data_IF_299244961319
#
_entry.id   IF_299244961319
#
_cell.length_a   1.000
_cell.length_b   1.000
_cell.length_c   1.000
_cell.angle_alpha   90.00
_cell.angle_beta   90.00
_cell.angle_gamma   90.00
#
_symmetry.space_group_name_H-M   'P 1'
#
loop_
_entity.id
_entity.type
_entity.pdbx_description
1 polymer ?
#
# COMPACT_ATOMS: atom_id res chain seq x y z
N UNK A 1 29.69 -1.63 20.20
CA UNK A 1 28.28 -0.56 18.94
C UNK A 1 27.13 -0.96 19.25
N UNK A 2 26.21 -0.87 19.80
CA UNK A 2 24.62 -1.38 19.17
C UNK A 2 24.07 -0.29 18.28
N UNK A 3 23.72 -1.26 17.59
CA UNK A 3 22.76 -0.87 16.02
C UNK A 3 21.11 -0.65 16.82
N UNK A 4 21.34 1.23 16.77
CA UNK A 4 19.89 1.42 17.11
C UNK A 4 18.81 0.49 16.00
N UNK A 5 17.52 0.35 17.16
CA UNK A 5 17.00 -0.29 15.93
C UNK A 5 15.98 0.59 15.10
N UNK A 6 15.83 0.22 13.93
CA UNK A 6 14.41 1.58 13.27
C UNK A 6 13.46 1.57 13.71
N UNK A 7 12.11 2.55 13.71
CA UNK A 7 10.97 2.74 14.03
C UNK A 7 10.07 1.73 13.67
N UNK A 8 10.10 1.40 11.94
CA UNK A 8 9.77 0.35 11.68
C UNK A 8 9.93 -1.00 12.20
N UNK A 9 11.35 -1.47 12.40
CA UNK A 9 11.44 -2.32 13.36
C UNK A 9 10.77 -2.72 14.69
N UNK A 10 10.96 -1.33 15.31
CA UNK A 10 10.09 -1.21 16.99
C UNK A 10 8.84 -1.47 16.61
N UNK A 11 8.40 -0.67 15.62
CA UNK A 11 6.43 -1.75 15.42
C UNK A 11 6.69 -2.02 15.37
N UNK A 12 7.59 -3.14 14.23
CA UNK A 12 7.08 -4.79 13.80
C UNK A 12 7.03 -5.76 15.31
N UNK A 13 8.41 -5.18 16.12
CA UNK A 13 8.15 -6.12 17.53
C UNK A 13 6.95 -5.66 18.42
N UNK A 14 6.44 -4.40 18.95
CA UNK A 14 5.44 -3.82 19.03
C UNK A 14 3.53 -4.51 18.89
N UNK A 15 4.14 -4.81 17.32
CA UNK A 15 2.96 -5.34 16.35
C UNK A 15 2.98 -6.95 16.69
N UNK A 16 3.96 -7.59 16.40
CA UNK A 16 4.21 -9.14 16.98
C UNK A 16 4.36 -9.30 18.64
N UNK A 17 4.39 -8.52 19.57
CA UNK A 17 4.04 -8.83 21.04
C UNK A 17 2.42 -8.46 21.61
N UNK A 18 1.70 -7.32 20.73
CA UNK A 18 0.69 -6.99 20.71
C UNK A 18 -0.10 -8.39 20.77
N UNK A 19 0.17 -8.89 19.24
CA UNK A 19 -0.54 -9.60 19.01
C UNK A 19 -0.75 -11.38 19.35
N UNK A 20 0.28 -11.18 20.35
CA UNK A 20 0.80 -12.92 20.84
C UNK A 20 0.03 -12.30 22.40
N UNK A 21 0.38 -11.30 23.13
CA UNK A 21 -1.00 -10.59 24.14
C UNK A 21 -2.34 -10.98 23.53
N UNK A 22 -2.86 -10.55 22.62
CA UNK A 22 -3.98 -10.99 22.08
C UNK A 22 -4.86 -12.35 21.80
N UNK A 23 -3.68 -13.31 22.24
CA UNK A 23 -3.93 -14.86 21.92
C UNK A 23 -4.29 -15.84 23.71
N UNK A 24 -4.01 -14.30 24.26
CA UNK A 24 -4.34 -14.73 25.87
C UNK A 24 -5.44 -14.32 26.30
N UNK A 25 -6.21 -13.34 25.59
CA UNK A 25 -7.36 -12.43 25.91
C UNK A 25 -8.85 -13.71 25.89
N UNK A 26 -9.75 -13.85 26.40
CA UNK A 26 -10.12 -15.07 26.62
C UNK A 26 -11.45 -14.87 25.09
N UNK A 27 -11.77 -15.87 24.47
CA UNK A 27 -12.53 -15.61 23.47
C UNK A 27 -11.63 -15.45 22.45
N UNK A 28 -10.96 -14.38 22.41
CA UNK A 28 -10.38 -13.97 21.05
C UNK A 28 -10.02 -14.79 19.99
N UNK A 29 -9.25 -15.82 20.32
CA UNK A 29 -9.05 -17.35 19.45
C UNK A 29 -10.11 -17.43 18.72
N UNK A 30 -11.29 -17.82 19.29
CA UNK A 30 -12.43 -18.40 19.00
C UNK A 30 -12.95 -17.46 17.42
N UNK A 31 -13.48 -16.30 18.14
CA UNK A 31 -13.38 -15.12 17.30
C UNK A 31 -12.63 -14.54 16.40
N UNK A 32 -11.62 -14.96 16.15
CA UNK A 32 -10.18 -14.82 15.05
C UNK A 32 -10.46 -15.94 14.57
N UNK A 33 -10.89 -17.69 14.99
CA UNK A 33 -11.38 -18.86 13.99
C UNK A 33 -12.21 -18.48 13.19
N UNK A 34 -13.43 -17.88 13.89
CA UNK A 34 -14.77 -17.89 13.37
C UNK A 34 -14.78 -16.66 12.16
N UNK A 35 -13.88 -15.84 12.45
CA UNK A 35 -13.79 -14.81 11.44
C UNK A 35 -12.64 -15.20 9.77
N UNK A 36 -11.38 -15.94 10.46
CA UNK A 36 -11.12 -16.63 9.32
C UNK A 36 -12.13 -17.79 8.74
N UNK A 37 -12.99 -18.27 9.33
CA UNK A 37 -14.04 -19.57 8.43
C UNK A 37 -14.28 -18.53 7.65
N UNK A 38 -15.08 -17.86 8.47
CA UNK A 38 -16.62 -16.99 7.26
C UNK A 38 -15.19 -16.30 6.17
N UNK A 39 -13.98 -16.24 6.12
CA UNK A 39 -13.47 -15.56 4.69
C UNK A 39 -12.98 -16.47 3.83
N UNK A 40 -12.71 -17.60 5.10
CA UNK A 40 -12.07 -19.03 3.61
C UNK A 40 -13.95 -19.58 3.30
N UNK A 41 -14.62 -19.96 3.80
CA UNK A 41 -15.57 -20.57 3.26
C UNK A 41 -17.09 -19.37 2.58
N UNK A 42 -16.41 -18.04 2.27
CA UNK A 42 -17.32 -17.23 1.53
C UNK A 42 -18.28 -17.58 0.82
N UNK A 43 -17.87 -18.82 -0.39
CA UNK A 43 -18.98 -18.71 -1.44
C UNK A 43 -19.74 -20.34 -0.84
N UNK A 44 -19.80 -21.02 0.38
CA UNK A 44 -20.91 -21.64 0.96
C UNK A 44 -21.67 -20.86 1.72
N UNK A 45 -22.48 -19.95 1.24
CA UNK A 45 -23.69 -18.79 1.48
C UNK A 45 -24.69 -19.83 1.16
N UNK A 46 -24.96 -20.84 0.21
CA UNK A 46 -25.64 -21.62 0.21
C UNK A 46 -26.43 -22.79 1.32
N UNK A 47 -25.31 -23.27 1.89
CA UNK A 47 -25.87 -24.12 3.40
C UNK A 47 -25.38 -23.79 4.71
N UNK A 48 -25.50 -22.19 4.82
CA UNK A 48 -25.41 -21.43 6.04
C UNK A 48 -26.86 -21.54 6.59
N UNK A 49 -27.44 -22.31 6.90
CA UNK A 49 -28.77 -22.33 7.82
C UNK A 49 -28.81 -21.36 9.05
N UNK A 50 -29.69 -20.26 8.81
CA UNK A 50 -30.19 -19.20 9.68
C UNK A 50 -30.30 -19.35 10.88
N UNK A 51 -29.05 -20.00 11.52
CA UNK A 51 -29.44 -20.96 13.28
C UNK A 51 -28.69 -20.89 13.50
N UNK A 52 -27.37 -19.50 14.05
CA UNK A 52 -26.56 -19.08 14.48
C UNK A 52 -26.44 -18.28 15.52
N UNK A 53 -27.54 -17.95 17.07
CA UNK A 53 -27.89 -16.56 17.86
C UNK A 53 -26.63 -15.99 17.91
N UNK A 54 -26.76 -14.39 17.38
CA UNK A 54 -25.59 -13.54 17.13
C UNK A 54 -24.32 -13.68 18.03
N UNK A 55 -22.88 -14.63 17.68
CA UNK A 55 -22.29 -14.73 18.46
C UNK A 55 -21.63 -14.06 19.43
N UNK A 56 -21.77 -14.42 21.09
CA UNK A 56 -21.73 -12.66 21.43
C UNK A 56 -20.42 -11.98 21.17
N UNK A 57 -20.39 -11.04 20.55
CA UNK A 57 -19.38 -10.14 19.95
C UNK A 57 -18.53 -10.13 20.80
N UNK A 58 -17.38 -10.97 20.61
CA UNK A 58 -15.96 -10.83 21.76
C UNK A 58 -15.41 -8.93 20.95
N UNK A 59 -16.02 -8.13 22.12
CA UNK A 59 -15.51 -6.62 22.10
C UNK A 59 -14.09 -6.69 22.83
N UNK A 60 -13.30 -5.92 22.13
CA UNK A 60 -12.40 -5.19 23.16
C UNK A 60 -13.19 -4.16 23.83
N UNK A 61 -11.92 -4.41 25.31
CA UNK A 61 -12.00 -3.41 25.61
C UNK A 61 -11.51 -2.09 25.33
N UNK A 62 -11.85 -0.30 25.81
CA UNK A 62 -12.06 0.53 24.55
C UNK A 62 -10.39 1.09 24.88
N UNK A 63 -9.46 0.51 25.09
CA UNK A 63 -7.70 0.70 25.73
C UNK A 63 -7.50 -0.12 24.18
N UNK A 64 -7.53 -1.26 24.29
CA UNK A 64 -6.81 -2.54 23.86
C UNK A 64 -7.90 -2.31 21.69
N UNK A 65 -8.85 -1.89 21.88
CA UNK A 65 -9.38 -1.14 20.36
C UNK A 65 -8.54 -0.32 19.97
N UNK A 66 -8.09 0.83 20.77
CA UNK A 66 -7.57 1.92 20.05
C UNK A 66 -6.04 1.66 19.53
N UNK A 67 -5.58 0.65 20.43
CA UNK A 67 -3.97 0.31 20.24
C UNK A 67 -4.19 -0.70 19.16
N UNK A 68 -4.81 -1.91 19.11
CA UNK A 68 -5.45 -2.53 18.15
C UNK A 68 -5.54 -1.98 16.72
N UNK A 69 -6.35 -0.93 16.64
CA UNK A 69 -6.36 0.04 15.59
C UNK A 69 -5.49 0.96 14.93
N UNK A 70 -4.62 1.22 15.92
CA UNK A 70 -2.63 1.95 15.69
C UNK A 70 -2.51 0.45 14.94
N UNK A 71 -2.37 -0.16 15.58
CA UNK A 71 -1.24 -1.60 14.71
C UNK A 71 -1.64 -1.92 13.07
N UNK A 72 -3.37 -2.06 12.94
CA UNK A 72 -3.86 -3.11 12.01
C UNK A 72 -3.96 -1.35 10.84
N UNK A 73 -3.87 0.02 11.04
CA UNK A 73 -3.79 1.23 10.13
C UNK A 73 -2.23 1.11 9.94
N UNK A 74 -1.32 0.82 10.57
CA UNK A 74 0.19 0.22 10.68
C UNK A 74 0.39 -0.57 9.59
N UNK A 75 -0.25 -1.67 9.83
CA UNK A 75 0.19 -3.08 9.02
C UNK A 75 -0.50 -2.29 7.29
N UNK A 76 -1.51 -1.84 7.20
CA UNK A 76 -2.25 -1.81 6.26
C UNK A 76 -1.28 -0.47 5.91
N UNK A 77 -1.15 0.50 5.92
CA UNK A 77 0.30 1.49 5.66
C UNK A 77 1.48 0.59 5.17
N UNK A 78 1.85 -0.10 5.75
CA UNK A 78 3.16 -0.89 5.47
C UNK A 78 2.81 -1.68 3.88
N UNK A 79 1.66 -2.13 3.93
CA UNK A 79 1.39 -3.11 2.72
C UNK A 79 1.30 -2.23 1.79
N UNK A 80 0.69 -0.97 1.63
CA UNK A 80 0.82 -0.22 0.76
C UNK A 80 2.17 0.21 0.50
N UNK A 81 3.14 0.38 0.71
CA UNK A 81 4.29 0.82 0.89
C UNK A 81 4.91 -0.56 -0.25
N UNK A 82 4.69 -1.86 0.26
CA UNK A 82 5.12 -3.10 -0.54
C UNK A 82 4.43 -3.32 -1.60
N UNK A 83 3.98 -2.63 -1.69
CA UNK A 83 2.30 -2.65 -3.22
C UNK A 83 2.59 -1.57 -4.00
N UNK A 84 3.65 -0.30 -3.67
CA UNK A 84 4.31 0.26 -4.40
C UNK A 84 5.85 -0.02 -5.01
N UNK A 85 6.17 -0.73 -4.17
CA UNK A 85 7.43 -1.54 -4.26
C UNK A 85 6.95 -2.29 -5.75
N UNK A 86 6.47 -3.39 -5.17
CA UNK A 86 6.02 -4.05 -6.18
C UNK A 86 5.68 -3.88 -7.81
N UNK A 87 5.61 -2.06 -8.04
CA UNK A 87 5.21 -1.64 -9.10
C UNK A 87 6.53 -1.70 -10.12
N UNK A 88 7.42 -2.15 -9.14
CA UNK A 88 9.22 -1.68 -9.92
C UNK A 88 9.47 -3.55 -11.17
N UNK A 89 8.23 -4.53 -10.19
CA UNK A 89 8.36 -5.88 -11.16
C UNK A 89 7.94 -5.55 -12.31
N UNK A 90 6.56 -5.17 -12.17
CA UNK A 90 5.31 -4.97 -13.00
C UNK A 90 6.08 -4.22 -14.12
N UNK A 91 6.65 -2.81 -13.56
CA UNK A 91 7.53 -2.45 -15.43
C UNK A 91 8.64 -3.12 -15.89
N UNK A 92 9.13 -4.28 -14.98
CA UNK A 92 10.11 -5.11 -15.88
C UNK A 92 10.14 -5.93 -16.53
N UNK A 93 8.88 -6.36 -16.12
CA UNK A 93 8.22 -7.45 -17.04
C UNK A 93 6.70 -7.41 -17.66
N UNK A 94 7.02 -7.83 -18.69
CA UNK A 94 5.64 -7.48 -19.81
C UNK A 94 5.35 -9.22 -19.88
N UNK A 95 3.99 -9.74 -19.37
CA UNK A 95 3.68 -10.97 -19.43
C UNK A 95 3.35 -11.15 -20.15
N UNK A 96 2.21 -10.40 -21.53
CA UNK A 96 0.99 -10.83 -22.51
C UNK A 96 1.75 -10.75 -23.85
N UNK A 97 2.69 -11.73 -23.92
CA UNK A 97 3.23 -12.19 -25.23
C UNK A 97 1.92 -12.74 -25.83
N UNK A 98 1.18 -12.54 -26.99
CA UNK A 98 0.22 -13.53 -27.65
C UNK A 98 -0.87 -13.28 -27.14
N UNK A 99 -1.18 -11.95 -26.24
CA UNK A 99 -2.65 -11.61 -25.50
C UNK A 99 -2.63 -10.41 -25.87
N UNK A 100 -3.98 -10.02 -26.37
CA UNK A 100 -4.17 -8.68 -26.73
C UNK A 100 -4.01 -7.54 -26.43
N UNK A 101 -3.23 -7.65 -24.84
CA UNK A 101 -2.31 -6.48 -24.41
C UNK A 101 -1.03 -5.76 -25.02
N UNK A 102 -1.00 -4.63 -25.59
CA UNK A 102 0.32 -4.09 -26.25
C UNK A 102 0.82 -3.54 -25.31
N UNK A 103 2.12 -3.60 -25.57
CA UNK A 103 3.39 -2.46 -24.78
C UNK A 103 2.99 -1.30 -24.30
N UNK A 104 2.51 -0.53 -24.98
CA UNK A 104 2.13 0.23 -24.61
C UNK A 104 0.61 0.39 -23.50
N UNK A 105 -0.16 -0.27 -24.00
CA UNK A 105 -1.12 -0.44 -22.86
C UNK A 105 -1.15 -0.71 -21.49
N UNK A 106 0.42 -1.88 -21.16
CA UNK A 106 1.08 -2.41 -20.02
C UNK A 106 1.54 -1.51 -19.53
N UNK A 107 2.51 -0.57 -19.86
CA UNK A 107 2.84 0.87 -19.14
C UNK A 107 2.12 1.59 -18.75
N UNK A 108 1.12 1.76 -19.57
CA UNK A 108 0.17 3.11 -19.30
C UNK A 108 -0.84 2.58 -17.73
N UNK A 109 -1.31 0.81 -17.89
CA UNK A 109 -1.64 0.44 -17.01
C UNK A 109 -0.71 0.63 -15.56
N UNK A 110 0.54 0.23 -15.38
CA UNK A 110 1.27 -0.29 -14.56
C UNK A 110 1.46 1.56 -14.38
N UNK A 111 1.73 2.43 -14.87
CA UNK A 111 1.42 3.95 -14.03
C UNK A 111 0.66 4.60 -13.70
N UNK A 112 -0.59 3.87 -13.86
CA UNK A 112 -1.60 4.30 -13.59
C UNK A 112 -1.73 3.47 -11.63
N UNK A 113 -1.67 1.91 -11.96
CA UNK A 113 -1.46 1.74 -10.78
C UNK A 113 -0.38 2.14 -9.84
N UNK A 114 0.99 2.69 -10.16
CA UNK A 114 1.66 3.25 -9.37
C UNK A 114 1.11 4.40 -8.79
N UNK A 115 0.47 5.49 -9.68
CA UNK A 115 -0.28 6.79 -9.47
C UNK A 115 -1.49 6.27 -7.60
N UNK A 116 -2.22 5.34 -8.38
CA UNK A 116 -2.51 4.87 -7.02
C UNK A 116 -2.50 4.24 -6.07
N UNK A 117 -0.92 4.02 -5.64
CA UNK A 117 -0.31 3.51 -4.61
C UNK A 117 0.43 4.81 -3.57
N UNK A 118 0.16 6.07 -4.47
CA UNK A 118 0.22 7.02 -3.29
C UNK A 118 -0.68 7.86 -2.64
N UNK A 119 -1.69 7.34 -3.20
CA UNK A 119 -3.07 7.95 -2.92
C UNK A 119 -3.52 7.02 -1.73
N UNK A 120 -3.13 5.83 -1.71
CA UNK A 120 -3.89 4.82 -0.79
C UNK A 120 -2.71 4.67 0.47
N UNK A 121 -1.33 5.15 -0.03
CA UNK A 121 -0.47 5.65 1.15
C UNK A 121 -0.66 6.33 1.62
N UNK A 122 -1.01 7.94 1.12
CA UNK A 122 -1.39 9.16 1.96
C UNK A 122 -2.73 9.00 2.53
N UNK A 123 -4.05 8.04 2.22
CA UNK A 123 -5.14 8.27 3.09
C UNK A 123 -4.54 6.95 4.40
N UNK A 124 -3.64 6.06 4.05
CA UNK A 124 -3.65 5.13 5.09
C UNK A 124 -2.52 5.73 6.22
N UNK A 125 -1.89 6.55 5.53
CA UNK A 125 -0.97 7.54 6.72
C UNK A 125 -1.76 8.43 7.61
N UNK A 126 -2.94 8.99 7.09
CA UNK A 126 -4.17 9.76 7.59
C UNK A 126 -4.56 8.92 8.47
N UNK A 127 -5.03 7.68 8.28
CA UNK A 127 -5.43 7.12 9.30
C UNK A 127 -4.53 6.40 11.02
N UNK A 128 -3.72 5.97 10.29
CA UNK A 128 -2.77 6.06 10.87
C UNK A 128 -2.25 7.34 12.33
N UNK A 129 -2.08 8.47 11.49
CA UNK A 129 -2.23 9.22 12.44
C UNK A 129 -2.98 9.35 13.48
N UNK A 130 -4.25 9.58 12.97
CA UNK A 130 -5.51 9.89 13.72
C UNK A 130 -5.60 8.88 14.73
N UNK A 131 -5.55 7.14 14.27
CA UNK A 131 -5.87 6.57 15.66
C UNK A 131 -4.70 6.74 16.81
N UNK A 132 -3.16 6.77 16.43
CA UNK A 132 -2.59 7.60 17.38
C UNK A 132 -2.37 8.91 18.06
N UNK A 133 -2.98 9.47 17.66
CA UNK A 133 -3.52 10.91 18.10
C UNK A 133 -4.84 10.70 19.16
N UNK A 134 -6.06 9.89 19.03
CA UNK A 134 -6.63 9.09 19.60
C UNK A 134 -6.26 8.19 20.52
N UNK A 135 -5.56 7.59 20.54
CA UNK A 135 -4.68 6.90 21.44
C UNK A 135 -4.31 7.99 22.68
N UNK A 136 -2.89 8.80 22.11
CA UNK A 136 -2.41 10.10 23.27
C UNK A 136 -3.00 11.09 23.80
N UNK A 137 -3.57 11.84 25.08
CA UNK A 137 -4.39 12.27 25.44
C UNK A 137 -2.94 13.72 24.84
N UNK A 138 -2.07 13.70 25.15
CA UNK A 138 -1.03 14.45 23.78
C UNK A 138 -1.24 14.51 22.36
N UNK A 139 -1.50 15.48 22.01
CA UNK A 139 -1.24 15.95 20.13
C UNK A 139 -0.22 15.31 19.72
N UNK A 140 0.07 13.89 19.01
CA UNK A 140 1.55 13.66 19.30
C UNK A 140 1.94 13.98 17.70
N UNK A 141 1.67 13.98 16.85
CA UNK A 141 1.87 14.51 15.62
C UNK A 141 0.95 15.70 14.78
N UNK A 142 1.21 16.28 14.53
CA UNK A 142 0.38 17.61 13.63
C UNK A 142 -0.02 16.55 12.14
N UNK A 143 -1.14 16.24 11.76
CA UNK A 143 -1.41 15.70 10.90
C UNK A 143 -1.38 16.50 9.33
N UNK A 144 -2.07 17.51 9.73
CA UNK A 144 -2.22 18.66 8.61
C UNK A 144 -0.64 18.88 8.32
N UNK A 145 0.02 19.19 8.37
CA UNK A 145 1.72 19.53 8.33
C UNK A 145 2.32 18.67 7.78
N UNK A 146 2.33 17.78 8.26
CA UNK A 146 2.80 16.19 7.92
C UNK A 146 2.43 15.85 6.54
N UNK A 147 1.10 15.70 6.23
CA UNK A 147 0.14 15.80 4.85
C UNK A 147 0.66 16.67 3.86
N UNK A 148 0.84 17.62 4.17
CA UNK A 148 1.35 19.03 4.15
C UNK A 148 2.60 18.50 2.78
N UNK A 149 3.24 18.08 3.74
CA UNK A 149 4.63 17.43 3.30
C UNK A 149 4.72 16.97 2.49
N UNK A 150 3.89 15.36 2.44
CA UNK A 150 3.93 14.40 1.82
C UNK A 150 3.19 14.67 0.07
N UNK A 151 2.09 15.38 0.43
CA UNK A 151 1.63 15.86 -0.67
C UNK A 151 2.43 17.05 -1.47
N UNK A 152 3.50 18.03 -0.73
CA UNK A 152 3.67 18.60 -1.71
C UNK A 152 5.12 17.71 -2.31
N UNK A 153 5.95 16.71 -1.31
CA UNK A 153 6.77 15.75 -2.26
C UNK A 153 6.55 15.12 -3.49
N UNK A 154 5.14 14.27 -3.08
CA UNK A 154 4.22 13.44 -4.40
C UNK A 154 2.89 14.08 -5.33
N UNK A 155 3.50 15.34 -5.67
CA UNK A 155 2.46 16.74 -5.83
C UNK A 155 2.14 16.01 -7.33
N UNK A 156 3.03 15.54 -7.93
CA UNK A 156 3.20 15.06 -9.58
C UNK A 156 2.46 13.94 -9.44
N UNK A 157 2.53 12.97 -8.79
CA UNK A 157 2.14 11.37 -8.49
C UNK A 157 0.26 11.50 -8.47
N UNK A 158 -0.16 12.49 -7.39
CA UNK A 158 -1.38 12.44 -6.62
C UNK A 158 -1.83 13.40 -7.86
N UNK A 159 -1.57 13.86 -8.84
CA UNK A 159 -2.07 14.92 -9.64
C UNK A 159 -2.40 13.48 -10.61
N UNK A 160 -1.41 13.26 -11.44
CA UNK A 160 -1.47 12.13 -11.75
C UNK A 160 -2.57 11.37 -12.05
N UNK A 161 -2.75 10.75 -10.44
CA UNK A 161 -4.17 9.88 -10.19
C UNK A 161 -4.82 10.76 -10.17
N UNK A 162 -5.33 11.48 -9.56
CA UNK A 162 -6.87 12.40 -9.75
C UNK A 162 -7.18 12.85 -11.39
N UNK A 163 -6.16 13.11 -12.54
CA UNK A 163 -6.55 13.74 -13.65
C UNK A 163 -7.43 11.97 -14.02
N UNK A 164 -6.36 11.03 -13.93
CA UNK A 164 -6.99 9.16 -14.50
C UNK A 164 -8.06 8.80 -13.75
N UNK A 165 -8.56 9.35 -12.29
CA UNK A 165 -9.69 9.20 -11.76
C UNK A 165 -10.75 10.31 -12.19
N UNK A 166 -10.62 11.04 -12.86
CA UNK A 166 -11.55 11.87 -13.13
C UNK A 166 -12.01 12.09 -14.50
N UNK A 167 -10.72 12.63 -15.44
CA UNK A 167 -10.65 13.65 -16.47
C UNK A 167 -10.23 12.65 -17.74
N UNK A 168 -9.74 11.26 -17.12
CA UNK A 168 -9.44 10.13 -18.11
C UNK A 168 -7.75 10.08 -18.45
N UNK A 169 -7.69 9.71 -19.43
CA UNK A 169 -5.95 9.19 -20.03
C UNK A 169 -4.73 9.54 -19.41
N UNK A 170 -4.06 8.63 -18.11
CA UNK A 170 -2.50 8.89 -18.40
C UNK A 170 -1.87 9.19 -20.12
N UNK A 171 -1.42 10.14 -19.86
CA UNK A 171 -0.23 10.75 -21.07
C UNK A 171 0.93 11.05 -20.74
N UNK A 172 1.96 10.10 -21.61
CA UNK A 172 3.72 10.17 -20.97
C UNK A 172 4.22 9.94 -22.61
N UNK A 173 4.82 11.10 -23.58
CA UNK A 173 4.98 11.18 -24.29
C UNK A 173 5.71 9.93 -24.63
N UNK A 174 6.80 9.54 -23.93
CA UNK A 174 7.71 8.24 -24.13
C UNK A 174 6.73 6.96 -24.38
N UNK A 175 5.79 6.44 -23.88
CA UNK A 175 5.12 5.82 -24.07
C UNK A 175 3.91 6.00 -24.89
N UNK A 176 3.91 7.37 -25.24
CA UNK A 176 2.86 7.54 -26.81
C UNK A 176 3.48 7.15 -27.67
N UNK A 177 5.05 7.35 -27.85
CA UNK A 177 5.70 6.86 -28.90
C UNK A 177 5.59 5.80 -29.13
N UNK A 178 5.63 4.40 -28.45
CA UNK A 178 6.12 3.13 -28.73
C UNK A 178 4.61 2.34 -29.19
N UNK A 179 3.09 3.48 -28.90
CA UNK A 179 2.39 3.30 -29.44
C UNK A 179 1.80 3.55 -30.90
N UNK A 180 2.37 4.61 -31.65
CA UNK A 180 2.72 5.38 -32.72
C UNK A 180 3.84 3.95 -33.46
N UNK A 181 4.86 3.99 -32.90
CA UNK A 181 5.82 2.46 -33.34
C UNK A 181 4.62 1.21 -33.82
N UNK A 182 4.13 0.90 -32.80
CA UNK A 182 3.24 -0.29 -33.10
C UNK A 182 2.05 -0.25 -33.72
N UNK A 183 1.51 1.02 -33.78
CA UNK A 183 0.34 0.96 -34.97
C UNK A 183 0.34 2.17 -35.89
N UNK A 184 1.78 2.79 -36.28
CA UNK A 184 1.22 3.57 -37.81
C UNK A 184 2.71 3.23 -38.58
N UNK A 185 3.32 2.57 -38.07
CA UNK A 185 4.43 2.20 -38.88
C UNK A 185 4.57 1.03 -40.17
N UNK A 186 4.35 1.11 -41.25
CA UNK A 186 3.76 0.53 -42.05
C UNK A 186 4.73 -1.02 -42.08
N UNK A 187 3.42 -1.72 -42.77
CA UNK A 187 3.66 -3.17 -42.73
C UNK A 187 5.52 -3.49 -43.17
N UNK A 188 5.69 -2.80 -44.61
CA UNK A 188 7.02 -3.02 -45.13
C UNK A 188 8.17 -2.95 -43.92
N UNK A 189 7.92 -2.13 -42.82
CA UNK A 189 9.29 -2.25 -42.22
C UNK A 189 8.60 -3.25 -40.35
N UNK A 190 7.89 -4.07 -40.67
CA UNK A 190 7.48 -5.05 -39.56
C UNK A 190 8.66 -5.31 -38.89
N UNK A 191 9.83 -5.91 -38.81
CA UNK A 191 10.85 -6.19 -38.27
C UNK A 191 11.77 -5.52 -37.58
N UNK A 192 11.86 -3.98 -38.14
CA UNK A 192 12.53 -2.88 -38.02
C UNK A 192 11.41 -2.13 -36.60
N UNK A 193 9.96 -2.56 -37.04
CA UNK A 193 9.20 -1.93 -35.74
C UNK A 193 9.08 -2.58 -34.71
N UNK A 194 9.12 -4.03 -34.35
CA UNK A 194 8.43 -4.85 -33.51
C UNK A 194 10.60 -4.58 -32.66
N UNK A 195 11.43 -4.41 -33.65
CA UNK A 195 13.08 -4.21 -32.86
C UNK A 195 12.97 -3.08 -32.08
N UNK A 196 12.34 -1.95 -32.69
CA UNK A 196 12.38 -0.85 -32.10
C UNK A 196 11.17 -0.06 -30.79
N UNK A 197 10.13 -1.09 -31.16
CA UNK A 197 9.00 -0.71 -30.05
C UNK A 197 9.62 -1.76 -28.86
N UNK A 198 10.27 -3.12 -29.23
CA UNK A 198 11.11 -3.91 -27.85
C UNK A 198 11.93 -2.96 -27.16
N UNK A 199 12.64 -2.14 -27.75
CA UNK A 199 13.93 -1.08 -27.55
C UNK A 199 13.65 -0.29 -26.52
N UNK A 200 12.69 0.21 -27.13
CA UNK A 200 11.85 2.05 -26.29
C UNK A 200 11.15 0.81 -25.18
N UNK A 201 10.27 0.53 -25.22
CA UNK A 201 9.62 -0.44 -24.57
C UNK A 201 10.92 -0.80 -23.09
N UNK A 202 12.09 -1.19 -23.58
CA UNK A 202 12.63 -1.70 -22.15
C UNK A 202 13.46 -0.10 -21.52
N UNK A 203 13.37 0.25 -22.46
CA UNK A 203 14.34 1.78 -22.36
C UNK A 203 13.58 2.36 -21.04
N UNK A 204 11.86 2.72 -21.44
CA UNK A 204 10.75 3.47 -20.87
C UNK A 204 10.38 2.62 -19.71
N UNK A 205 10.25 1.31 -19.71
CA UNK A 205 10.19 0.12 -18.76
C UNK A 205 11.25 0.54 -17.74
N UNK A 206 13.03 0.66 -18.19
CA UNK A 206 13.74 0.74 -16.82
C UNK A 206 13.74 2.29 -15.90
N UNK A 207 13.36 3.11 -17.19
CA UNK A 207 13.08 4.53 -15.92
C UNK A 207 11.81 4.84 -15.12
N UNK A 208 11.22 3.96 -15.40
CA UNK A 208 9.79 4.01 -14.81
C UNK A 208 10.20 3.23 -13.26
N UNK A 209 10.75 1.96 -13.56
CA UNK A 209 11.38 0.95 -12.21
C UNK A 209 12.33 1.65 -11.48
N UNK A 210 13.34 2.66 -12.32
CA UNK A 210 14.31 3.70 -11.27
C UNK A 210 13.22 4.52 -10.11
N UNK A 211 12.40 5.36 -11.25
CA UNK A 211 11.33 6.04 -10.31
C UNK A 211 10.42 5.44 -9.37
N UNK A 212 9.97 4.02 -9.62
CA UNK A 212 9.48 3.35 -8.59
C UNK A 212 10.58 3.57 -7.19
N UNK A 213 11.82 2.99 -7.43
CA UNK A 213 12.31 2.23 -6.12
C UNK A 213 12.47 3.57 -5.97
N UNK A 214 13.08 4.90 -6.42
CA UNK A 214 13.36 6.25 -5.55
C UNK A 214 12.12 6.70 -4.88
N UNK A 215 11.46 6.74 -5.60
CA UNK A 215 10.00 7.34 -4.56
C UNK A 215 9.39 6.60 -3.85
N UNK A 216 9.74 5.09 -3.49
CA UNK A 216 9.23 3.72 -2.60
C UNK A 216 10.23 3.95 -1.30
N UNK A 217 11.76 4.67 -1.87
CA UNK A 217 12.37 5.14 -0.76
C UNK A 217 12.34 6.09 -0.26
N UNK A 218 11.41 6.84 -1.10
CA UNK A 218 11.42 8.43 -0.03
C UNK A 218 10.07 8.09 0.67
N UNK A 219 8.83 7.54 0.19
CA UNK A 219 7.87 7.27 1.21
C UNK A 219 8.74 6.41 2.35
N UNK A 220 9.25 5.31 2.18
CA UNK A 220 10.01 4.93 3.64
C UNK A 220 10.10 5.76 4.59
N UNK A 221 11.11 6.93 4.26
CA UNK A 221 11.28 7.74 4.98
C UNK A 221 10.17 8.44 5.85
N UNK A 222 9.17 8.89 5.25
CA UNK A 222 8.22 9.13 5.58
C UNK A 222 7.21 8.16 6.50
N UNK A 223 7.17 7.13 6.45
CA UNK A 223 6.61 5.68 7.61
C UNK A 223 7.88 5.68 8.24
N UNK A 224 9.08 5.94 8.03
CA UNK A 224 9.92 5.46 9.65
C UNK A 224 10.04 6.71 10.46
N UNK A 225 9.56 8.15 9.93
CA UNK A 225 9.52 8.93 11.07
C UNK A 225 7.91 8.81 11.86
N UNK A 226 6.72 8.29 11.29
CA UNK A 226 6.02 8.30 11.89
C UNK A 226 5.77 7.18 12.36
N UNK A 227 6.68 6.21 12.40
CA UNK A 227 7.11 4.70 12.75
C UNK A 227 7.66 5.20 14.35
N UNK A 228 9.01 6.01 14.14
CA UNK A 228 9.82 6.36 15.26
C UNK A 228 8.94 6.82 16.04
N UNK A 229 7.86 8.24 15.67
CA UNK A 229 6.82 9.02 16.64
C UNK A 229 6.42 7.86 17.30
N UNK A 230 5.28 7.04 16.60
CA UNK A 230 4.38 6.34 17.30
C UNK A 230 4.25 5.42 18.32
N UNK A 231 6.04 4.63 17.84
CA UNK A 231 6.75 3.24 18.81
C UNK A 231 7.35 3.99 19.98
N UNK A 232 8.01 5.27 19.97
CA UNK A 232 8.29 5.35 21.41
C UNK A 232 6.79 5.87 21.88
N UNK A 233 5.62 6.39 22.18
CA UNK A 233 4.81 6.69 22.86
C UNK A 233 4.17 5.39 23.00
N UNK A 234 4.19 4.78 22.12
CA UNK A 234 3.34 3.35 22.27
C UNK A 234 3.95 2.07 23.73
N UNK A 235 4.82 2.39 23.86
CA UNK A 235 6.35 1.48 24.59
C UNK A 235 5.60 2.10 25.69
N UNK A 236 5.89 2.96 26.08
CA UNK A 236 5.33 3.97 27.67
C UNK A 236 3.59 3.41 28.00
N UNK A 237 2.62 3.08 26.93
CA UNK A 237 1.55 2.91 27.19
C UNK A 237 0.88 1.40 26.97
N UNK A 238 1.78 0.92 26.36
CA UNK A 238 1.56 -0.60 26.30
C UNK A 238 1.80 -1.50 27.34
N UNK A 239 2.60 -0.96 28.60
CA UNK A 239 3.70 -1.75 29.73
C UNK A 239 2.24 -1.37 30.72
N UNK A 240 1.21 -0.63 30.37
CA UNK A 240 0.47 -0.21 31.54
C UNK A 240 -1.07 -0.46 31.67
N UNK A 241 -1.23 -1.31 29.89
CA UNK A 241 -2.84 -1.65 30.16
C UNK A 241 -3.02 -3.43 29.37
N UNK A 242 -2.05 -3.57 29.40
CA UNK A 242 -1.70 -5.44 29.48
C UNK A 242 -2.07 -6.14 30.84
#
# INVERSE_FOLDING_TARGET
MAIERTGAERMDDISSKFMRSLSEIPGFKDWQRRNMDRTLNFDDLWFSSATDTNPSMFEFNEDVEKQHKVLMNYLQLRSSVESLKGCEFYFRRYPFNGLPVSKYEHLRNVCEMYFSCFYKVKERLKKLLNSANALSDKHLIDIGELLIMFQGRFSRELKHRNIVHHHGDFDDLEIDRIFIFERVVEPAYQQSKNSFASTEYRRVSKEWAIRVKESARSVEVFVEVVSNVIANNLTDELTLKL
#
